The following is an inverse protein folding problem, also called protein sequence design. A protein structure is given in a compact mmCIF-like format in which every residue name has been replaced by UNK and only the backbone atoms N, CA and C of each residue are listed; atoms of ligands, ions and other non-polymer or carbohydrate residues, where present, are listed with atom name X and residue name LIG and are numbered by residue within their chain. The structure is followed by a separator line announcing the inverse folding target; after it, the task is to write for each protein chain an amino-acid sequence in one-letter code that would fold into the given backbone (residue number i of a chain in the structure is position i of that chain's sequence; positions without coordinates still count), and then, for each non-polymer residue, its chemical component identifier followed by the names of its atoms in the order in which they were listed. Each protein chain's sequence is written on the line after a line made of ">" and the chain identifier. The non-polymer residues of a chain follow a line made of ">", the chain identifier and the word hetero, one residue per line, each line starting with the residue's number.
data_IF_561977860733
#
_entry.id   IF_561977860733
#
_cell.length_a   1.000
_cell.length_b   1.000
_cell.length_c   1.000
_cell.angle_alpha   90.00
_cell.angle_beta   90.00
_cell.angle_gamma   90.00
#
_symmetry.space_group_name_H-M   'P 1'
#
loop_
_entity.id
_entity.type
_entity.pdbx_description
1 polymer ?
#
# COMPACT_ATOMS: atom_id res chain seq x y z
N UNK A 1 18.48 13.56 -13.67
CA UNK A 1 16.84 13.63 -14.10
C UNK A 1 16.47 12.81 -15.09
N UNK A 2 16.83 12.73 -16.27
CA UNK A 2 16.61 11.34 -17.42
C UNK A 2 15.74 10.09 -16.81
N UNK A 3 16.39 10.00 -15.81
CA UNK A 3 16.09 8.44 -15.48
C UNK A 3 14.13 8.47 -14.96
N UNK A 4 14.23 9.29 -13.85
CA UNK A 4 13.16 9.66 -13.53
C UNK A 4 11.72 9.63 -14.08
N UNK A 5 12.42 10.62 -15.37
CA UNK A 5 11.11 10.91 -16.58
C UNK A 5 10.81 9.81 -17.30
N UNK A 6 12.01 9.02 -18.02
CA UNK A 6 11.66 7.74 -18.85
C UNK A 6 10.58 6.87 -18.03
N UNK A 7 11.10 6.58 -16.26
CA UNK A 7 10.08 5.47 -15.18
C UNK A 7 8.89 6.34 -15.49
N UNK A 8 8.33 7.46 -15.13
CA UNK A 8 7.06 8.06 -15.32
C UNK A 8 6.29 8.11 -17.01
N UNK A 9 7.17 8.49 -17.96
CA UNK A 9 6.69 8.03 -18.89
C UNK A 9 6.22 6.75 -19.38
N UNK A 10 6.82 5.47 -18.97
CA UNK A 10 6.28 4.32 -18.62
C UNK A 10 5.40 3.98 -17.98
N UNK A 11 5.60 4.64 -16.61
CA UNK A 11 4.62 4.20 -15.14
C UNK A 11 2.82 4.69 -15.65
N UNK A 12 2.70 5.72 -15.99
CA UNK A 12 2.03 6.58 -16.53
C UNK A 12 1.00 6.04 -17.75
N UNK A 13 1.44 5.16 -18.92
CA UNK A 13 0.25 4.43 -19.98
C UNK A 13 0.10 2.72 -19.01
N UNK A 14 1.27 2.27 -18.38
CA UNK A 14 0.59 1.17 -17.11
C UNK A 14 -0.37 1.29 -16.81
N UNK A 15 -0.70 2.48 -15.95
CA UNK A 15 -1.39 2.67 -14.73
C UNK A 15 -2.70 2.73 -15.61
N UNK A 16 -2.51 3.62 -16.55
CA UNK A 16 -4.02 3.91 -17.26
C UNK A 16 -4.60 2.80 -18.00
N UNK A 17 -3.83 1.17 -18.36
CA UNK A 17 -4.00 0.34 -18.89
C UNK A 17 -5.01 -0.13 -18.33
N UNK A 18 -4.08 -0.16 -16.77
CA UNK A 18 -4.48 -1.50 -15.47
C UNK A 18 -6.08 -0.26 -14.98
N UNK A 19 -6.36 0.62 -14.79
CA UNK A 19 -7.54 1.38 -14.69
C UNK A 19 -8.37 1.21 -16.04
N UNK A 20 -8.37 0.88 -16.72
CA UNK A 20 -9.35 0.39 -18.41
C UNK A 20 -9.32 -1.17 -17.76
N UNK A 21 -8.76 -2.19 -18.01
CA UNK A 21 -9.60 -3.38 -17.72
C UNK A 21 -9.73 -3.74 -16.36
N UNK A 22 -9.32 -3.07 -14.94
CA UNK A 22 -10.34 -2.88 -14.13
C UNK A 22 -10.56 -4.80 -13.60
N UNK A 23 -11.25 -4.50 -12.39
CA UNK A 23 -11.27 -5.90 -12.07
C UNK A 23 -10.01 -6.50 -10.74
N UNK A 24 -9.77 -7.45 -11.25
CA UNK A 24 -8.81 -8.28 -10.37
C UNK A 24 -7.38 -8.11 -10.99
N UNK A 25 -7.19 -7.72 -12.64
CA UNK A 25 -6.04 -7.20 -12.89
C UNK A 25 -5.47 -5.73 -12.11
N UNK A 26 -6.37 -4.64 -11.83
CA UNK A 26 -6.57 -3.89 -11.55
C UNK A 26 -5.78 -3.49 -10.17
N UNK A 27 -6.45 -4.97 -8.94
CA UNK A 27 -6.19 -4.81 -8.10
C UNK A 27 -5.08 -5.46 -7.72
N UNK A 28 -4.32 -6.84 -8.70
CA UNK A 28 -3.24 -7.14 -8.79
C UNK A 28 -1.72 -6.20 -8.89
N UNK A 29 -2.28 -5.20 -10.25
CA UNK A 29 -1.21 -4.12 -10.20
C UNK A 29 -0.97 -3.04 -9.25
N UNK A 30 -2.01 -2.91 -8.50
CA UNK A 30 -1.55 -2.10 -7.24
C UNK A 30 -1.40 -2.83 -5.95
N UNK A 31 -1.15 -4.35 -5.64
CA UNK A 31 -0.55 -4.92 -4.65
C UNK A 31 1.13 -4.90 -5.26
N UNK A 32 1.16 -5.45 -6.46
CA UNK A 32 2.33 -4.84 -7.18
C UNK A 32 3.00 -3.98 -6.61
N UNK A 33 2.72 -2.71 -7.13
CA UNK A 33 2.80 -1.34 -6.86
C UNK A 33 3.12 -1.47 -5.38
N UNK A 34 2.84 -1.76 -4.53
CA UNK A 34 2.51 -1.56 -2.85
C UNK A 34 3.23 -2.12 -2.90
N UNK A 35 3.85 -3.22 -2.76
CA UNK A 35 4.72 -4.43 -2.56
C UNK A 35 6.14 -3.86 -2.85
N UNK A 36 6.19 -3.43 -4.28
CA UNK A 36 7.50 -2.71 -4.41
C UNK A 36 7.71 -1.67 -4.27
N UNK A 37 6.76 -0.82 -3.55
CA UNK A 37 7.01 0.82 -3.29
C UNK A 37 7.43 0.16 -1.50
N UNK A 38 7.10 -1.03 -0.69
CA UNK A 38 7.49 -1.10 0.57
C UNK A 38 8.94 -1.32 0.37
N UNK A 39 9.48 -1.94 -0.50
CA UNK A 39 10.26 -2.31 -0.60
C UNK A 39 11.44 -1.97 -1.02
N UNK A 40 11.60 -0.57 -1.84
CA UNK A 40 12.33 0.59 -1.97
C UNK A 40 12.19 1.39 -0.78
N UNK A 41 11.27 1.78 -0.23
CA UNK A 41 11.01 2.28 1.08
C UNK A 41 11.65 1.96 2.40
N UNK A 42 11.61 0.55 2.39
CA UNK A 42 12.87 -0.05 3.15
C UNK A 42 14.82 -0.78 2.89
N UNK A 43 14.31 -0.50 1.76
CA UNK A 43 16.16 -0.17 1.46
C UNK A 43 16.27 1.26 1.34
N UNK A 44 15.73 2.06 1.38
CA UNK A 44 15.87 3.61 1.49
C UNK A 44 16.49 3.67 3.17
N UNK A 45 15.47 3.05 4.24
CA UNK A 45 15.93 3.58 5.68
C UNK A 45 16.90 2.38 5.99
N UNK A 46 17.25 1.21 5.53
CA UNK A 46 18.20 0.13 5.92
C UNK A 46 19.45 0.82 5.59
N UNK A 47 19.11 1.75 4.65
CA UNK A 47 20.82 2.73 4.03
C UNK A 47 21.26 3.95 5.72
N UNK A 48 20.22 3.76 5.87
CA UNK A 48 20.31 5.01 7.37
C UNK A 48 20.60 4.32 8.85
N UNK A 49 20.36 2.79 8.50
CA UNK A 49 20.98 2.06 9.63
C UNK A 49 19.37 1.79 10.41
N UNK A 50 18.07 2.38 9.83
CA UNK A 50 16.60 1.76 10.60
C UNK A 50 16.21 0.17 10.33
N UNK A 51 16.04 -0.23 11.04
CA UNK A 51 15.24 -1.57 10.44
C UNK A 51 14.09 -1.89 10.42
N UNK A 52 13.51 -2.21 9.17
CA UNK A 52 12.09 -2.13 8.78
C UNK A 52 11.87 -3.52 8.82
N UNK A 53 10.44 -3.70 9.63
CA UNK A 53 9.99 -5.08 10.12
C UNK A 53 9.27 -5.55 9.05
N UNK A 54 10.31 -6.42 8.19
CA UNK A 54 9.49 -6.79 6.75
C UNK A 54 8.08 -7.62 6.51
N UNK A 55 8.28 -8.70 7.61
CA UNK A 55 7.46 -9.64 7.34
C UNK A 55 5.67 -9.29 7.80
N UNK A 56 5.82 -8.58 8.69
CA UNK A 56 4.90 -7.50 9.23
C UNK A 56 4.39 -6.38 8.31
N UNK A 57 5.25 -5.84 7.72
CA UNK A 57 5.08 -4.95 6.65
C UNK A 57 4.34 -5.71 5.34
N UNK A 58 5.04 -6.25 4.84
CA UNK A 58 4.31 -6.81 3.61
C UNK A 58 3.58 -7.82 3.52
N UNK A 59 3.29 -7.90 4.72
CA UNK A 59 2.15 -9.24 4.97
C UNK A 59 0.63 -7.93 5.70
N UNK A 60 0.98 -6.81 6.19
CA UNK A 60 0.16 -6.31 6.72
C UNK A 60 -0.09 -5.41 5.43
N UNK A 61 0.55 -4.50 4.32
CA UNK A 61 0.09 -3.72 2.89
C UNK A 61 -0.67 -5.07 2.02
N UNK A 62 -0.02 -6.17 1.57
CA UNK A 62 -0.37 -7.09 1.19
C UNK A 62 -2.11 -7.58 1.70
N UNK A 63 -2.59 -7.38 2.68
CA UNK A 63 -3.68 -7.69 3.12
C UNK A 63 -4.85 -6.57 3.06
N UNK A 64 -3.95 -5.41 3.54
CA UNK A 64 -4.90 -4.24 3.57
C UNK A 64 -5.24 -4.26 1.76
N UNK A 65 -4.18 -4.57 0.88
CA UNK A 65 -4.83 -4.08 -0.23
C UNK A 65 -5.49 -5.14 -1.03
N UNK A 66 -4.97 -6.18 -0.77
CA UNK A 66 -5.96 -7.80 -0.83
C UNK A 66 -7.68 -7.62 -0.50
N UNK A 67 -7.67 -6.88 1.07
CA UNK A 67 -9.38 -6.99 1.77
C UNK A 67 -9.57 -5.73 0.58
N UNK A 68 -9.19 -4.52 0.14
CA UNK A 68 -10.13 -4.06 -0.50
C UNK A 68 -10.03 -4.18 -2.32
N UNK A 69 -9.31 -5.35 -2.47
CA UNK A 69 -9.45 -5.77 -3.58
C UNK A 69 -10.56 -6.77 -3.71
N UNK A 70 -10.66 -7.40 -2.37
CA UNK A 70 -12.47 -8.20 -2.08
C UNK A 70 -13.27 -7.47 -1.94
N UNK A 71 -13.49 -6.58 -2.16
CA UNK A 71 -14.77 -5.76 -1.38
C UNK A 71 -14.86 -5.93 -0.15
N UNK A 72 -14.16 -5.54 0.33
CA UNK A 72 -14.66 -5.51 2.54
C UNK A 72 -14.13 -4.40 2.51
N UNK A 73 -14.44 -3.77 2.45
CA UNK A 73 -13.78 -2.20 2.97
C UNK A 73 -13.82 -1.82 4.66
N UNK A 74 -15.01 -2.53 5.04
CA UNK A 74 -14.98 -3.10 6.53
C UNK A 74 -14.02 -3.55 7.03
N UNK A 75 -12.77 -4.46 6.43
CA UNK A 75 -12.03 -4.70 7.35
C UNK A 75 -10.46 -3.80 7.29
N UNK A 76 -10.47 -3.34 6.74
CA UNK A 76 -9.24 -1.86 6.35
C UNK A 76 -8.89 -1.32 7.73
N UNK A 77 -9.82 -0.75 8.87
CA UNK A 77 -9.40 -0.36 9.65
C UNK A 77 -8.82 -1.13 10.60
N UNK A 78 -9.58 -2.95 11.22
CA UNK A 78 -9.38 -3.67 11.73
C UNK A 78 -8.00 -4.32 11.61
N UNK A 79 -8.11 -4.50 10.37
CA UNK A 79 -6.28 -4.62 10.13
C UNK A 79 -5.29 -3.93 10.23
N UNK A 80 -5.71 -2.48 9.94
CA UNK A 80 -4.59 -1.60 10.12
C UNK A 80 -4.10 -1.82 11.63
N UNK A 81 -5.14 -2.14 12.35
CA UNK A 81 -5.47 -2.41 14.08
C UNK A 81 -4.32 -3.04 13.97
N UNK A 82 -4.24 -4.45 13.47
CA UNK A 82 -4.04 -5.45 14.20
C UNK A 82 -2.64 -5.56 14.14
N UNK A 83 -2.25 -4.92 12.60
CA UNK A 83 -0.61 -4.88 12.57
C UNK A 83 0.27 -3.82 12.51
N UNK A 84 -0.62 -2.96 12.95
CA UNK A 84 0.11 -1.78 14.24
C UNK A 84 0.46 -2.55 15.24
N UNK A 85 -0.71 -3.68 15.97
CA UNK A 85 -0.11 -3.71 17.02
C UNK A 85 0.87 -5.34 16.98
N UNK A 86 0.68 -5.63 15.92
CA UNK A 86 1.41 -6.58 15.65
C UNK A 86 3.48 -6.21 15.50
N UNK A 87 3.14 -4.59 14.78
CA UNK A 87 4.71 -4.22 14.78
C UNK A 87 5.10 -3.47 15.90
N UNK A 88 4.03 -3.24 16.81
CA UNK A 88 4.69 -2.70 18.25
C UNK A 88 5.06 -3.86 19.12
N UNK A 89 4.58 -4.78 18.74
CA UNK A 89 5.03 -6.23 20.10
C UNK A 89 5.91 -6.78 19.14
N UNK A 90 5.98 -6.65 18.14
CA UNK A 90 7.61 -7.49 17.24
C UNK A 90 8.57 -6.30 17.83
N UNK A 91 8.78 -5.11 17.78
CA UNK A 91 9.35 -4.04 18.20
C UNK A 91 10.01 -3.87 19.67
N UNK A 92 8.55 -4.26 20.74
CA UNK A 92 9.27 -4.94 22.16
C UNK A 92 10.28 -5.53 22.10
N UNK A 93 9.91 -7.05 20.92
CA UNK A 93 10.50 -8.09 21.08
C UNK A 93 11.86 -7.78 20.75
N UNK A 94 12.60 -7.11 19.85
CA UNK A 94 13.89 -6.46 19.55
C UNK A 94 14.43 -5.07 20.32
N UNK A 95 13.61 -4.78 21.45
CA UNK A 95 13.50 -3.81 22.24
C UNK A 95 15.28 -3.90 22.39
N UNK A 96 15.92 -5.14 22.81
CA UNK A 96 16.96 -4.96 23.49
C UNK A 96 18.28 -4.68 21.74
N UNK A 97 18.08 -4.48 20.79
CA UNK A 97 18.83 -4.14 19.47
C UNK A 97 18.48 -3.12 19.35
N UNK A 98 18.34 -1.83 20.05
CA UNK A 98 18.22 -0.40 20.40
C UNK A 98 17.23 -0.14 19.21
N UNK A 99 17.20 1.30 18.88
CA UNK A 99 16.17 1.97 18.03
C UNK A 99 14.88 1.47 18.01
N UNK A 100 14.58 1.19 18.92
CA UNK A 100 12.96 0.74 19.01
C UNK A 100 11.67 1.38 18.81
N UNK A 101 11.58 3.05 18.98
CA UNK A 101 10.73 3.55 18.34
C UNK A 101 10.76 4.04 16.97
N UNK A 102 12.17 4.50 16.87
CA UNK A 102 12.18 4.70 15.19
C UNK A 102 11.87 3.47 14.54
N UNK A 103 12.41 2.36 14.77
CA UNK A 103 12.07 1.13 13.89
C UNK A 103 10.43 0.98 13.42
N UNK A 104 9.84 0.92 14.87
CA UNK A 104 8.55 0.81 14.86
C UNK A 104 7.75 1.76 14.76
N UNK A 105 8.20 2.82 14.60
CA UNK A 105 6.80 3.88 14.02
C UNK A 105 7.51 4.43 12.24
N UNK A 106 8.51 3.88 11.67
CA UNK A 106 8.90 3.73 10.55
C UNK A 106 7.98 2.83 10.06
N UNK A 107 7.92 1.43 10.41
CA UNK A 107 7.18 0.33 10.54
C UNK A 107 5.60 0.59 10.20
N UNK A 108 5.15 1.18 11.41
CA UNK A 108 3.62 1.44 11.38
C UNK A 108 3.78 2.80 9.89
N UNK A 109 4.50 3.74 9.89
CA UNK A 109 4.14 4.99 8.82
C UNK A 109 4.03 4.27 7.24
N UNK A 110 4.86 2.86 6.94
CA UNK A 110 4.46 2.38 6.14
C UNK A 110 3.47 1.62 5.67
N UNK A 111 2.98 0.95 6.50
CA UNK A 111 1.38 0.42 6.75
C UNK A 111 0.18 1.29 6.61
N UNK A 112 0.11 2.74 7.38
CA UNK A 112 -0.09 3.61 7.00
C UNK A 112 -0.02 4.25 5.35
N UNK A 113 0.97 4.68 5.12
CA UNK A 113 1.26 5.48 4.20
C UNK A 113 1.25 4.82 2.50
N UNK A 114 1.75 3.71 2.41
CA UNK A 114 1.60 2.20 1.57
C UNK A 114 0.80 1.92 1.64
N UNK A 115 -0.50 1.19 3.05
CA UNK A 115 -1.13 0.33 2.60
C UNK A 115 -2.58 0.96 2.61
N UNK A 116 -2.78 2.11 2.87
CA UNK A 116 -4.01 2.44 3.16
C UNK A 116 -4.26 3.46 1.68
N UNK A 117 -3.52 4.11 1.49
CA UNK A 117 -3.71 5.02 -0.03
C UNK A 117 -3.78 3.83 -1.09
N UNK A 118 -3.11 2.87 -1.19
CA UNK A 118 -3.22 1.93 -2.68
C UNK A 118 -4.36 1.09 -1.98
N UNK A 119 -5.13 0.67 -0.58
CA UNK A 119 -6.70 0.19 -0.93
C UNK A 119 -7.62 0.56 -1.05
N UNK A 120 -7.34 2.16 -0.72
CA UNK A 120 -8.01 3.38 -1.01
C UNK A 120 -8.66 3.38 -2.66
N UNK A 121 -7.30 3.47 -3.21
CA UNK A 121 -7.33 3.40 -4.61
C UNK A 121 -7.95 2.23 -5.17
N UNK A 122 -8.25 1.24 -4.95
CA UNK A 122 -9.10 -0.02 -5.00
C UNK A 122 -10.19 0.51 -5.00
N UNK A 123 -10.39 1.03 -4.06
CA UNK A 123 -11.70 1.13 -3.28
C UNK A 123 -12.17 2.28 -4.14
N UNK A 124 -12.12 3.16 -4.40
CA UNK A 124 -12.17 4.63 -5.19
C UNK A 124 -12.80 3.86 -6.40
N UNK A 125 -11.88 3.22 -7.12
CA UNK A 125 -12.24 2.39 -8.34
C UNK A 125 -13.73 2.13 -8.52
N UNK A 126 -14.06 1.04 -7.40
CA UNK A 126 -15.71 0.24 -6.94
C UNK A 126 -15.91 0.83 -6.91
N UNK A 127 -15.81 2.11 -6.59
CA UNK A 127 -17.24 3.16 -5.89
C UNK A 127 -17.58 3.57 -7.96
N UNK A 128 -16.70 4.19 -8.73
CA UNK A 128 -16.55 4.90 -10.29
C UNK A 128 -17.60 3.76 -10.54
N UNK A 129 -17.21 2.51 -10.63
CA UNK A 129 -17.50 0.88 -11.35
C UNK A 129 -19.47 0.82 -11.00
N UNK A 130 -19.97 1.52 -9.71
CA UNK A 130 -20.93 0.75 -9.39
C UNK A 130 -22.41 2.17 -9.28
N UNK A 131 -21.70 3.07 -9.87
CA UNK A 131 -22.82 4.46 -10.55
C UNK A 131 -23.09 3.91 -11.73
N UNK A 132 -24.11 3.66 -11.94
CA UNK A 132 -24.60 4.19 -13.50
C UNK A 132 -23.54 5.36 -14.19
N UNK A 133 -23.30 5.32 -15.39
CA UNK A 133 -22.78 6.94 -15.49
C UNK A 133 -23.80 7.77 -15.56
N UNK A 134 -23.81 8.68 -14.56
CA UNK A 134 -24.43 10.13 -13.97
C UNK A 134 -24.12 10.56 -15.84
N UNK A 135 -25.41 10.74 -16.63
CA UNK A 135 -24.66 11.34 -17.84
C UNK A 135 -24.20 12.69 -17.05
N UNK A 136 -22.97 12.49 -17.69
CA UNK A 136 -22.37 14.32 -17.54
C UNK A 136 -22.81 15.34 -18.32
N UNK A 137 -23.95 15.25 -18.80
CA UNK A 137 -24.65 16.11 -19.81
C UNK A 137 -25.74 15.88 -19.68
N UNK A 138 -26.32 16.92 -18.67
CA UNK A 138 -27.99 16.58 -18.40
C UNK A 138 -28.91 16.47 -19.64
N UNK A 139 -29.13 15.31 -20.02
CA UNK A 139 -31.16 15.34 -20.04
C UNK A 139 -31.77 14.92 -19.29
#
# INVERSE_FOLDING_TARGET
>A
MGQRIRTAIVAIPIALFLIRMGGLLFALGVLILGLVGFWEYRNMLTRDGIRVYQATGILGIGLLIAGAGLGKPEWLLPLTTLFSLLVMLEGLYFYAEGHFPENTGLTCMALVYLGLPFAHFILLRELTGGMHPVPLWGE
#
